data_IF_203445086751
#
_entry.id   IF_203445086751
#
_cell.length_a   1.000
_cell.length_b   1.000
_cell.length_c   1.000
_cell.angle_alpha   90.00
_cell.angle_beta   90.00
_cell.angle_gamma   90.00
#
_symmetry.space_group_name_H-M   'P 1'
#
loop_
_entity.id
_entity.type
_entity.pdbx_description
1 polymer ?
#
# COMPACT_ATOMS: atom_id res chain seq x y z
N UNK A 1 -1.96 -34.82 -29.19
CA UNK A 1 -2.95 -35.00 -27.40
C UNK A 1 -3.75 -33.64 -27.94
N UNK A 2 -5.01 -33.44 -27.28
CA UNK A 2 -5.83 -32.01 -27.27
C UNK A 2 -5.30 -30.97 -26.31
N UNK A 3 -4.59 -29.79 -26.81
CA UNK A 3 -3.52 -28.96 -26.06
C UNK A 3 -4.92 -28.40 -24.95
N UNK A 4 -3.62 -29.31 -23.45
CA UNK A 4 -4.45 -29.20 -22.37
C UNK A 4 -4.13 -27.45 -21.51
N UNK A 5 -4.97 -26.59 -21.33
CA UNK A 5 -5.35 -25.42 -21.08
C UNK A 5 -4.64 -25.57 -19.38
N UNK A 6 -3.88 -24.75 -18.83
CA UNK A 6 -3.37 -24.39 -17.70
C UNK A 6 -4.28 -23.16 -16.81
N UNK A 7 -5.10 -23.01 -16.26
CA UNK A 7 -5.53 -21.44 -16.55
C UNK A 7 -5.40 -21.36 -14.81
N UNK A 8 -5.79 -19.75 -14.38
CA UNK A 8 -5.68 -19.50 -13.47
C UNK A 8 -7.25 -19.64 -12.10
N UNK A 9 -6.39 -20.98 -11.45
CA UNK A 9 -7.24 -21.18 -10.39
C UNK A 9 -8.11 -19.95 -9.79
N UNK A 10 -9.68 -20.28 -9.55
CA UNK A 10 -10.40 -19.35 -8.29
C UNK A 10 -9.92 -19.75 -6.79
N UNK A 11 -9.13 -19.05 -6.68
CA UNK A 11 -8.55 -18.98 -4.94
C UNK A 11 -9.55 -18.36 -4.31
N UNK A 12 -10.40 -17.47 -4.41
CA UNK A 12 -11.25 -16.73 -3.27
C UNK A 12 -12.84 -16.30 -4.43
N UNK A 13 -13.66 -16.53 -3.62
CA UNK A 13 -15.17 -16.22 -4.52
C UNK A 13 -15.43 -14.79 -4.73
N UNK A 14 -14.37 -13.80 -4.14
CA UNK A 14 -14.42 -12.31 -3.67
C UNK A 14 -13.38 -11.73 -4.52
N UNK A 15 -12.34 -12.72 -5.20
CA UNK A 15 -10.85 -12.08 -5.69
C UNK A 15 -10.85 -12.25 -7.56
N UNK A 16 -11.53 -11.61 -8.46
CA UNK A 16 -11.50 -12.11 -9.89
C UNK A 16 -10.19 -12.33 -10.51
N UNK A 17 -9.12 -12.16 -9.85
CA UNK A 17 -7.66 -11.52 -10.59
C UNK A 17 -6.75 -12.47 -9.36
N UNK A 18 -5.61 -12.64 -10.21
CA UNK A 18 -4.14 -13.32 -9.07
C UNK A 18 -3.03 -12.86 -10.11
N UNK A 19 -1.99 -12.11 -9.35
CA UNK A 19 -0.74 -12.06 -10.03
C UNK A 19 0.38 -13.30 -10.00
N UNK A 20 0.50 -13.44 -10.87
CA UNK A 20 1.62 -14.60 -11.21
C UNK A 20 3.23 -14.21 -10.65
N UNK A 21 3.75 -14.87 -9.60
CA UNK A 21 4.63 -14.47 -8.83
C UNK A 21 6.12 -15.04 -9.14
N UNK A 22 5.91 -16.21 -9.49
CA UNK A 22 6.89 -17.03 -10.01
C UNK A 22 6.55 -18.36 -10.47
N UNK A 23 7.16 -18.33 -11.67
CA UNK A 23 7.19 -19.19 -12.87
C UNK A 23 8.45 -20.47 -13.03
N UNK A 24 7.99 -21.41 -12.35
CA UNK A 24 8.84 -22.40 -12.23
C UNK A 24 9.69 -23.54 -13.06
N UNK A 25 9.23 -23.45 -14.15
CA UNK A 25 9.45 -24.38 -15.47
C UNK A 25 9.86 -23.04 -16.45
N UNK A 26 10.36 -23.60 -17.78
CA UNK A 26 10.77 -23.07 -19.15
C UNK A 26 9.66 -23.49 -19.97
N UNK A 27 9.53 -22.88 -20.82
CA UNK A 27 8.88 -22.93 -22.34
C UNK A 27 9.60 -23.64 -22.48
N UNK A 28 8.58 -25.11 -23.10
CA UNK A 28 9.34 -26.15 -23.96
C UNK A 28 9.77 -27.49 -23.34
N UNK A 29 9.54 -27.01 -21.70
CA UNK A 29 10.36 -27.79 -20.67
C UNK A 29 8.98 -29.22 -20.97
N UNK A 30 9.40 -30.06 -20.49
CA UNK A 30 8.72 -31.73 -20.16
C UNK A 30 8.75 -31.50 -18.45
N UNK A 31 6.85 -31.72 -18.40
CA UNK A 31 6.90 -31.91 -16.85
C UNK A 31 5.61 -33.14 -16.35
N UNK A 32 5.57 -33.20 -15.56
CA UNK A 32 4.73 -35.21 -14.91
C UNK A 32 4.07 -34.59 -14.58
N UNK A 33 2.98 -34.94 -14.29
CA UNK A 33 1.73 -34.39 -13.37
C UNK A 33 1.86 -34.59 -12.11
N UNK A 34 1.30 -33.31 -11.61
CA UNK A 34 1.77 -32.89 -10.24
C UNK A 34 3.17 -31.74 -9.93
N UNK A 35 3.53 -32.02 -10.88
CA UNK A 35 4.85 -30.75 -11.22
C UNK A 35 4.39 -29.27 -10.87
N UNK A 36 5.10 -28.66 -10.00
CA UNK A 36 4.36 -27.25 -9.36
C UNK A 36 4.79 -26.48 -11.09
N UNK A 37 3.88 -25.29 -11.57
CA UNK A 37 4.54 -24.47 -12.78
C UNK A 37 4.81 -23.34 -12.51
N UNK A 38 3.92 -22.63 -11.69
CA UNK A 38 3.37 -21.46 -11.06
C UNK A 38 3.22 -21.24 -9.79
N UNK A 39 3.65 -20.18 -9.55
CA UNK A 39 3.09 -19.69 -7.96
C UNK A 39 2.31 -18.27 -8.23
N UNK A 40 1.03 -18.02 -7.88
CA UNK A 40 -0.01 -17.46 -7.77
C UNK A 40 -0.19 -16.32 -6.55
N UNK A 41 -0.39 -15.29 -6.70
CA UNK A 41 -0.34 -14.27 -5.34
C UNK A 41 -1.91 -13.63 -5.56
N UNK A 42 -2.88 -13.83 -4.20
CA UNK A 42 -3.92 -12.94 -4.49
C UNK A 42 -3.44 -11.80 -3.40
N UNK A 43 -4.95 -10.95 -3.32
CA UNK A 43 -4.57 -10.07 -1.91
C UNK A 43 -4.07 -10.51 -0.86
N UNK A 44 -5.06 -12.25 -0.51
CA UNK A 44 -5.39 -12.86 0.41
C UNK A 44 -3.97 -14.13 0.45
N UNK A 45 -3.84 -14.65 -0.30
CA UNK A 45 -2.75 -16.15 -0.13
C UNK A 45 -1.88 -16.31 -1.25
N UNK A 46 -0.88 -17.02 -1.21
CA UNK A 46 -0.58 -17.59 -2.42
C UNK A 46 -0.57 -19.49 -2.83
N UNK A 47 -0.68 -19.56 -3.66
CA UNK A 47 -1.23 -20.80 -4.17
C UNK A 47 -0.07 -21.35 -5.12
N UNK A 48 0.03 -22.56 -5.29
CA UNK A 48 1.22 -22.87 -6.74
C UNK A 48 -0.15 -23.46 -7.52
N UNK A 49 0.38 -23.35 -8.76
CA UNK A 49 -0.56 -24.43 -10.03
C UNK A 49 0.26 -25.46 -10.53
N UNK A 50 -0.42 -26.84 -10.38
CA UNK A 50 0.39 -27.82 -10.60
C UNK A 50 -0.23 -27.86 -11.75
N UNK A 51 1.13 -29.17 -12.81
CA UNK A 51 0.25 -29.66 -13.91
C UNK A 51 -0.56 -30.83 -13.60
N UNK A 52 -1.60 -30.91 -14.59
CA UNK A 52 -3.04 -31.93 -14.57
C UNK A 52 -2.28 -32.85 -15.03
N UNK A 53 -1.48 -32.55 -15.82
CA UNK A 53 -1.13 -34.58 -16.76
C UNK A 53 0.02 -33.65 -17.63
N UNK A 54 0.74 -35.61 -17.22
CA UNK A 54 2.29 -35.32 -18.07
C UNK A 54 2.10 -34.36 -19.58
N UNK A 55 3.74 -33.82 -20.31
CA UNK A 55 3.35 -32.94 -21.23
C UNK A 55 4.44 -31.91 -21.43
N UNK A 56 4.70 -31.36 -22.38
CA UNK A 56 5.29 -30.05 -22.60
C UNK A 56 4.47 -28.66 -22.25
N UNK A 57 5.08 -27.67 -21.86
CA UNK A 57 4.92 -26.65 -21.24
C UNK A 57 4.84 -25.78 -22.62
N UNK A 58 4.15 -24.71 -22.77
CA UNK A 58 3.94 -24.20 -23.86
C UNK A 58 3.87 -22.70 -23.08
N UNK A 59 4.41 -21.28 -22.68
CA UNK A 59 4.08 -20.31 -21.82
C UNK A 59 2.90 -19.58 -22.53
N UNK A 60 2.35 -18.89 -22.09
CA UNK A 60 1.50 -18.03 -22.24
C UNK A 60 1.86 -16.46 -21.33
N UNK A 61 1.43 -16.88 -20.26
CA UNK A 61 1.87 -16.06 -19.47
C UNK A 61 3.32 -15.63 -18.78
N UNK A 62 3.61 -14.41 -18.48
CA UNK A 62 4.97 -14.20 -17.79
C UNK A 62 4.77 -13.73 -16.00
N UNK A 63 6.21 -13.66 -15.75
CA UNK A 63 6.23 -13.66 -13.97
C UNK A 63 5.71 -12.04 -13.89
N UNK A 64 5.13 -11.47 -13.07
CA UNK A 64 4.35 -10.16 -12.54
C UNK A 64 3.37 -10.08 -12.78
N UNK A 65 3.09 -10.82 -14.44
CA UNK A 65 1.13 -10.54 -15.09
C UNK A 65 0.53 -10.89 -13.80
N UNK A 66 -0.47 -9.66 -13.78
CA UNK A 66 -2.04 -9.66 -13.32
C UNK A 66 -3.08 -10.29 -14.61
N UNK A 67 -3.42 -11.62 -13.77
CA UNK A 67 -4.55 -12.29 -14.60
C UNK A 67 -5.86 -12.97 -14.33
N UNK A 68 -7.07 -12.68 -14.66
CA UNK A 68 -8.14 -12.93 -14.23
C UNK A 68 -8.38 -14.37 -13.99
N UNK A 69 -8.97 -15.00 -13.10
CA UNK A 69 -9.69 -16.31 -12.85
C UNK A 69 -10.10 -16.86 -13.84
N UNK A 70 -9.56 -18.10 -14.69
CA UNK A 70 -10.10 -18.84 -15.86
C UNK A 70 -9.09 -18.04 -17.21
N UNK A 71 -8.22 -17.55 -16.62
CA UNK A 71 -7.27 -17.11 -17.89
C UNK A 71 -6.32 -18.23 -18.37
N UNK A 72 -5.61 -18.46 -19.49
CA UNK A 72 -4.66 -19.21 -19.29
C UNK A 72 -3.08 -19.16 -18.74
N UNK A 73 -2.81 -19.60 -18.58
CA UNK A 73 -1.14 -19.10 -17.99
C UNK A 73 -0.10 -19.67 -19.33
N UNK A 74 -0.90 -21.58 -19.40
CA UNK A 74 0.51 -22.48 -20.60
C UNK A 74 -0.49 -23.34 -20.85
N UNK A 75 -0.34 -23.80 -22.05
CA UNK A 75 -0.93 -25.08 -22.58
C UNK A 75 0.19 -26.33 -22.08
N UNK A 76 -0.30 -27.81 -21.84
CA UNK A 76 0.32 -28.65 -21.74
C UNK A 76 0.05 -29.25 -23.26
N UNK A 77 1.44 -29.44 -24.30
CA UNK A 77 1.32 -29.99 -25.50
C UNK A 77 2.10 -31.63 -25.38
N UNK A 78 1.87 -31.95 -26.40
CA UNK A 78 2.67 -33.58 -26.54
C UNK A 78 3.98 -33.11 -27.31
N UNK A 79 4.41 -32.10 -27.99
CA UNK A 79 5.57 -31.98 -28.12
C UNK A 79 6.28 -30.16 -27.66
N UNK A 80 7.42 -30.41 -27.24
CA UNK A 80 7.74 -29.06 -27.10
C UNK A 80 7.95 -27.63 -27.85
N UNK A 81 7.77 -27.92 -29.33
CA UNK A 81 7.36 -26.73 -30.41
C UNK A 81 6.06 -27.27 -30.90
N UNK A 82 5.18 -27.72 -30.04
CA UNK A 82 3.90 -28.00 -30.76
C UNK A 82 3.23 -26.35 -31.05
N UNK A 83 2.48 -26.00 -32.16
CA UNK A 83 1.44 -24.62 -32.20
C UNK A 83 0.36 -24.72 -31.17
N UNK A 84 0.47 -24.05 -30.56
CA UNK A 84 -0.93 -23.76 -29.77
C UNK A 84 -2.10 -23.65 -31.18
N UNK A 85 -3.54 -23.89 -31.12
CA UNK A 85 -4.72 -24.28 -31.70
C UNK A 85 -5.61 -22.74 -31.27
N UNK A 86 -5.78 -22.67 -29.87
CA UNK A 86 -6.84 -21.57 -29.78
C UNK A 86 -5.75 -20.73 -29.00
N UNK A 87 -6.20 -19.47 -29.23
CA UNK A 87 -5.61 -18.23 -28.67
C UNK A 87 -7.06 -17.11 -27.98
N UNK A 88 -7.40 -17.95 -27.01
CA UNK A 88 -8.77 -16.52 -26.90
C UNK A 88 -8.52 -15.48 -26.34
N UNK A 89 -7.62 -14.67 -26.67
CA UNK A 89 -7.88 -12.98 -26.88
C UNK A 89 -6.87 -12.53 -27.53
N UNK A 90 -7.12 -11.32 -28.72
CA UNK A 90 -5.95 -10.72 -29.45
C UNK A 90 -5.60 -9.76 -28.32
N UNK A 91 -4.06 -9.93 -28.15
CA UNK A 91 -3.52 -9.23 -27.76
C UNK A 91 -2.73 -8.48 -29.34
N UNK A 92 -2.72 -7.24 -29.24
CA UNK A 92 -2.45 -6.58 -30.61
C UNK A 92 -1.27 -7.04 -30.60
N UNK A 93 -1.08 -7.79 -31.91
CA UNK A 93 0.39 -7.89 -32.47
C UNK A 93 1.10 -6.93 -32.72
N UNK A 94 2.08 -6.34 -31.75
CA UNK A 94 3.06 -5.17 -32.25
C UNK A 94 4.23 -5.91 -33.40
N UNK A 95 3.58 -6.07 -34.51
CA UNK A 95 4.76 -5.41 -35.50
C UNK A 95 6.06 -4.71 -35.30
N UNK A 96 7.05 -5.53 -34.96
CA UNK A 96 8.25 -5.15 -34.46
C UNK A 96 9.01 -4.48 -36.30
N UNK A 97 8.79 -2.74 -36.41
CA UNK A 97 9.38 -1.95 -37.70
C UNK A 97 8.63 -0.50 -36.97
N UNK A 98 9.19 0.09 -36.24
CA UNK A 98 9.62 1.42 -36.32
C UNK A 98 10.09 2.31 -35.44
N UNK A 99 11.57 2.41 -35.74
CA UNK A 99 12.67 2.84 -34.46
C UNK A 99 11.83 3.69 -33.42
N UNK A 100 11.95 3.09 -32.58
CA UNK A 100 12.27 3.84 -31.26
C UNK A 100 13.42 4.15 -30.32
N UNK A 101 13.07 5.23 -29.71
CA UNK A 101 14.44 5.56 -29.13
C UNK A 101 14.93 3.94 -28.06
N UNK A 102 16.03 3.60 -28.14
CA UNK A 102 16.76 2.40 -27.75
C UNK A 102 16.40 2.31 -25.76
N UNK A 103 15.35 1.23 -25.72
CA UNK A 103 15.33 0.91 -24.39
C UNK A 103 13.64 1.24 -23.76
N UNK A 104 12.86 1.69 -24.77
CA UNK A 104 11.82 2.02 -24.74
C UNK A 104 10.55 0.89 -25.44
N UNK A 105 9.87 0.54 -24.04
CA UNK A 105 8.56 -0.54 -24.47
C UNK A 105 7.40 -0.19 -23.95
N UNK A 106 6.48 0.30 -25.35
CA UNK A 106 4.99 0.90 -25.34
C UNK A 106 4.34 0.08 -26.71
N UNK A 107 3.23 -0.41 -26.04
CA UNK A 107 2.09 -0.46 -26.76
C UNK A 107 1.50 -0.07 -27.91
N UNK A 108 1.45 -0.55 -29.04
CA UNK A 108 0.20 0.30 -29.76
C UNK A 108 -0.48 1.44 -29.53
N UNK A 109 -1.54 1.10 -28.78
CA UNK A 109 -2.86 1.84 -28.13
C UNK A 109 -2.08 2.90 -27.16
N UNK A 110 -1.05 2.49 -26.37
CA UNK A 110 -0.25 3.53 -25.71
C UNK A 110 0.24 4.66 -26.46
N UNK A 111 1.41 3.90 -27.36
CA UNK A 111 1.72 5.11 -28.78
C UNK A 111 0.55 6.42 -29.34
N UNK A 112 -0.43 5.43 -29.98
CA UNK A 112 -0.95 6.51 -30.67
C UNK A 112 -2.11 7.47 -29.62
N UNK A 113 -2.30 7.10 -28.19
CA UNK A 113 -2.48 7.56 -27.30
C UNK A 113 -1.12 8.71 -26.73
N UNK A 114 -0.30 8.53 -26.78
CA UNK A 114 1.11 9.07 -26.33
C UNK A 114 1.20 10.86 -27.50
N UNK A 115 0.83 9.83 -29.03
CA UNK A 115 0.65 10.76 -29.69
C UNK A 115 -0.28 11.50 -29.70
N UNK A 116 -1.66 10.94 -29.69
CA UNK A 116 -2.95 12.30 -29.29
C UNK A 116 -2.58 13.39 -28.49
N UNK A 117 -1.44 12.96 -27.54
CA UNK A 117 -1.44 13.83 -26.61
C UNK A 117 -0.45 15.05 -26.47
N UNK A 118 0.60 14.28 -27.52
CA UNK A 118 1.58 15.26 -28.04
C UNK A 118 2.68 14.92 -26.82
N UNK A 119 2.72 13.60 -26.29
CA UNK A 119 3.68 13.43 -25.57
C UNK A 119 5.45 12.82 -26.43
N UNK A 120 6.13 13.76 -26.11
CA UNK A 120 7.77 13.05 -26.83
C UNK A 120 7.82 11.34 -26.25
N UNK A 121 7.96 10.64 -27.15
CA UNK A 121 8.53 9.07 -26.67
C UNK A 121 9.85 9.27 -26.01
N UNK A 122 10.54 10.09 -26.58
CA UNK A 122 12.02 9.74 -26.07
C UNK A 122 12.17 10.39 -24.49
N UNK A 123 10.87 10.70 -23.93
CA UNK A 123 10.25 11.51 -22.78
C UNK A 123 9.79 10.65 -22.18
N UNK A 124 9.33 9.29 -22.30
CA UNK A 124 8.73 8.24 -21.74
C UNK A 124 9.84 7.24 -20.94
N UNK A 125 9.61 7.12 -19.75
CA UNK A 125 10.19 6.13 -19.01
C UNK A 125 10.58 4.38 -19.48
N UNK A 126 11.89 4.26 -19.34
CA UNK A 126 12.34 3.21 -20.17
C UNK A 126 12.41 1.87 -19.37
N UNK A 127 12.59 0.67 -19.53
CA UNK A 127 12.76 -0.47 -18.51
C UNK A 127 11.79 -1.39 -18.25
N UNK A 128 10.22 -0.85 -18.91
CA UNK A 128 9.20 -1.30 -18.35
C UNK A 128 8.16 -1.05 -19.87
N UNK A 129 7.27 -1.66 -19.69
CA UNK A 129 6.04 -2.28 -20.97
C UNK A 129 5.20 -0.44 -20.44
N UNK A 130 4.68 0.22 -21.42
CA UNK A 130 4.04 1.36 -21.25
C UNK A 130 2.58 0.78 -21.71
N UNK A 131 1.62 0.87 -21.21
CA UNK A 131 0.13 0.52 -21.83
C UNK A 131 -0.35 2.05 -21.62
N UNK A 132 -1.34 1.87 -22.24
CA UNK A 132 -2.63 2.81 -22.92
C UNK A 132 -2.60 3.28 -21.14
N UNK A 133 -2.77 2.85 -19.77
CA UNK A 133 -3.05 3.08 -18.36
C UNK A 133 -1.84 4.11 -18.22
N UNK A 134 -1.18 3.50 -18.58
CA UNK A 134 0.69 4.12 -17.90
C UNK A 134 0.39 5.08 -18.55
N UNK A 135 0.05 5.29 -20.18
CA UNK A 135 0.17 7.31 -20.98
C UNK A 135 -0.74 7.71 -20.66
N UNK A 136 -2.05 7.78 -19.86
CA UNK A 136 -3.24 8.21 -19.85
C UNK A 136 -2.46 8.64 -18.06
N UNK A 137 -2.27 7.98 -17.06
CA UNK A 137 -0.94 8.35 -15.86
C UNK A 137 -0.36 9.33 -16.74
N UNK A 138 1.05 9.18 -17.32
CA UNK A 138 1.96 10.20 -17.41
C UNK A 138 1.23 11.47 -18.00
N UNK A 139 -0.22 11.35 -19.06
CA UNK A 139 -0.62 12.31 -19.52
C UNK A 139 -1.25 13.58 -18.51
N UNK A 140 -1.72 12.62 -17.22
CA UNK A 140 -2.62 13.02 -16.30
C UNK A 140 -1.57 14.03 -15.01
N UNK A 141 -0.17 13.47 -15.38
CA UNK A 141 0.80 14.10 -14.85
C UNK A 141 1.19 15.59 -15.24
N UNK A 142 1.22 15.28 -16.46
CA UNK A 142 1.69 16.84 -17.72
C UNK A 142 0.97 17.61 -17.76
N UNK A 143 -0.47 17.09 -17.41
CA UNK A 143 -1.36 18.30 -17.81
C UNK A 143 -1.23 19.74 -16.77
N UNK A 144 -1.01 20.66 -16.99
CA UNK A 144 -0.66 21.70 -15.85
C UNK A 144 -1.76 21.66 -14.97
N UNK A 145 -1.52 21.32 -14.04
CA UNK A 145 -2.19 21.14 -12.61
C UNK A 145 -1.73 22.57 -12.66
N UNK A 146 -3.01 23.77 -12.25
CA UNK A 146 -2.55 24.72 -12.04
C UNK A 146 -3.00 25.11 -10.74
N UNK A 147 -1.45 25.08 -9.69
CA UNK A 147 -1.20 24.85 -8.54
C UNK A 147 -1.40 26.37 -7.86
N UNK A 148 -2.02 26.83 -6.66
CA UNK A 148 -1.79 27.95 -6.09
C UNK A 148 -0.66 27.74 -5.85
N UNK A 149 0.54 29.13 -5.34
CA UNK A 149 1.31 29.01 -4.35
C UNK A 149 0.62 29.29 -2.55
N UNK A 150 1.83 28.09 -1.77
CA UNK A 150 1.41 27.77 -0.54
C UNK A 150 1.72 28.46 0.46
N UNK A 151 1.08 28.70 1.77
CA UNK A 151 1.07 29.39 2.41
C UNK A 151 1.45 28.47 3.43
N UNK A 152 2.39 28.94 5.02
CA UNK A 152 2.93 27.76 5.75
C UNK A 152 2.13 27.45 6.72
N UNK A 153 0.97 27.64 6.76
CA UNK A 153 -0.56 26.58 7.14
C UNK A 153 -1.20 25.64 6.14
N UNK A 154 -0.67 25.67 5.26
CA UNK A 154 -1.06 24.54 4.25
C UNK A 154 -0.66 23.49 4.80
N UNK A 155 -1.21 22.21 4.47
CA UNK A 155 -0.69 21.01 4.42
C UNK A 155 -1.38 19.66 3.61
N UNK A 156 -0.41 18.75 3.49
CA UNK A 156 -1.06 18.05 1.94
C UNK A 156 -1.39 16.68 3.19
N UNK A 157 -1.89 16.45 2.34
CA UNK A 157 -2.62 14.67 2.66
C UNK A 157 -2.50 13.83 2.01
N UNK A 158 -1.53 13.00 2.11
CA UNK A 158 -1.03 11.55 1.63
C UNK A 158 -1.78 10.48 1.70
N UNK A 159 -2.44 10.29 0.99
CA UNK A 159 -3.89 8.79 0.54
C UNK A 159 -5.06 9.01 0.42
N UNK A 160 -5.78 8.28 0.32
CA UNK A 160 -7.55 8.85 0.02
C UNK A 160 -8.08 7.71 0.91
N UNK A 161 -7.27 6.70 1.20
CA UNK A 161 -8.32 5.82 1.88
C UNK A 161 -9.26 6.15 3.42
N UNK A 162 -9.85 5.15 3.63
CA UNK A 162 -10.36 5.19 5.19
C UNK A 162 -9.94 5.67 6.12
N UNK A 163 -8.64 5.72 6.33
CA UNK A 163 -7.64 6.63 7.23
C UNK A 163 -7.92 8.10 7.01
N UNK A 164 -7.48 7.98 5.92
CA UNK A 164 -6.74 9.49 4.97
C UNK A 164 -8.32 10.39 5.85
N UNK A 165 -9.59 9.94 5.42
CA UNK A 165 -10.80 10.39 5.99
C UNK A 165 -10.55 11.16 7.03
N UNK A 166 -10.29 9.97 8.39
CA UNK A 166 -10.67 10.70 9.58
C UNK A 166 -9.41 11.29 9.71
N UNK A 167 -7.80 11.36 9.32
CA UNK A 167 -7.03 12.39 9.12
C UNK A 167 -7.56 13.66 8.68
N UNK A 168 -7.90 14.15 7.37
CA UNK A 168 -8.61 15.03 6.73
C UNK A 168 -9.29 15.47 8.14
N UNK A 169 -10.79 15.07 8.21
CA UNK A 169 -11.75 15.39 9.98
C UNK A 169 -11.03 16.18 10.78
N UNK A 170 -9.79 15.65 11.10
CA UNK A 170 -8.88 15.68 12.30
C UNK A 170 -7.91 17.00 11.86
N UNK A 171 -7.42 17.01 10.88
CA UNK A 171 -7.03 18.46 10.49
C UNK A 171 -8.03 19.56 10.30
N UNK A 172 -9.19 19.29 10.10
CA UNK A 172 -9.96 20.18 9.68
C UNK A 172 -10.88 20.78 10.93
N UNK A 173 -10.49 19.92 12.26
CA UNK A 173 -11.28 19.78 13.54
C UNK A 173 -10.26 20.76 14.09
N UNK A 174 -8.76 20.49 14.09
CA UNK A 174 -7.79 21.33 14.89
C UNK A 174 -8.05 22.92 14.42
N UNK A 175 -8.21 23.13 13.14
CA UNK A 175 -8.35 24.82 12.12
C UNK A 175 -7.10 25.11 12.35
N UNK A 176 -6.16 24.78 12.60
CA UNK A 176 -4.84 25.31 12.58
C UNK A 176 -4.31 25.17 11.15
N UNK A 177 -4.24 24.15 10.04
CA UNK A 177 -4.18 24.24 9.24
C UNK A 177 -5.12 23.95 7.90
N UNK A 178 -5.03 24.40 6.67
CA UNK A 178 -5.65 24.29 5.44
C UNK A 178 -5.43 23.14 4.62
N UNK A 179 -6.04 22.54 4.13
CA UNK A 179 -5.71 21.02 3.46
C UNK A 179 -5.43 21.60 1.87
N UNK A 180 -4.41 21.81 1.46
CA UNK A 180 -4.17 22.14 0.08
C UNK A 180 -4.55 20.80 -1.16
N UNK A 181 -4.68 19.78 -0.63
CA UNK A 181 -5.42 18.47 -1.68
C UNK A 181 -4.51 17.14 -1.05
N UNK A 182 -4.72 16.27 -2.02
CA UNK A 182 -4.85 14.60 -1.91
C UNK A 182 -3.42 14.09 -2.33
N UNK A 183 -2.88 13.59 -1.89
CA UNK A 183 -2.16 12.60 -3.41
C UNK A 183 -2.44 11.22 -2.46
N UNK A 184 -2.58 10.61 -3.99
CA UNK A 184 -2.94 9.19 -3.98
C UNK A 184 -2.33 8.49 -5.41
N UNK A 185 -1.65 7.53 -5.03
CA UNK A 185 -0.73 6.43 -6.61
C UNK A 185 -1.61 5.75 -6.86
N UNK A 186 -3.21 5.68 -6.49
CA UNK A 186 -4.13 5.02 -7.24
C UNK A 186 -4.58 6.19 -8.31
N UNK A 187 -4.27 5.85 -9.54
CA UNK A 187 -4.66 6.79 -10.75
C UNK A 187 -5.97 7.51 -10.74
N UNK A 188 -7.04 6.34 -10.82
CA UNK A 188 -8.02 6.14 -10.98
C UNK A 188 -8.65 7.16 -9.73
N UNK A 189 -8.04 7.90 -9.08
CA UNK A 189 -8.26 9.25 -7.84
C UNK A 189 -8.14 9.73 -8.56
N UNK A 190 -6.81 10.25 -9.56
CA UNK A 190 -6.57 11.69 -9.63
C UNK A 190 -7.75 12.45 -10.18
N UNK A 191 -7.38 14.01 -10.14
CA UNK A 191 -9.35 14.97 -10.26
C UNK A 191 -10.65 14.54 -9.49
N UNK A 192 -10.51 13.49 -8.85
CA UNK A 192 -11.80 13.16 -7.88
C UNK A 192 -11.63 13.49 -6.93
N UNK A 193 -12.76 14.10 -6.08
CA UNK A 193 -12.70 14.61 -4.83
C UNK A 193 -12.94 13.48 -3.43
N UNK A 194 -12.32 13.63 -2.18
CA UNK A 194 -12.95 12.79 -0.99
C UNK A 194 -13.07 13.73 0.15
N UNK A 195 -14.02 13.76 0.66
CA UNK A 195 -14.68 14.73 1.38
C UNK A 195 -15.07 15.98 1.41
N UNK A 196 -14.71 16.53 -0.17
CA UNK A 196 -14.71 17.94 -0.69
C UNK A 196 -13.52 18.34 -0.89
N UNK A 197 -12.41 17.51 -0.67
CA UNK A 197 -10.89 17.93 -0.85
C UNK A 197 -10.48 17.45 -2.35
N UNK A 198 -9.81 18.09 -2.93
CA UNK A 198 -9.12 17.69 -4.03
C UNK A 198 -7.84 16.58 -4.54
N UNK A 199 -8.18 15.49 -4.92
CA UNK A 199 -7.31 14.41 -5.49
C UNK A 199 -6.01 15.19 -6.80
N UNK A 200 -4.96 15.76 -6.00
CA UNK A 200 -4.12 16.46 -7.38
C UNK A 200 -4.09 16.05 -7.85
N UNK A 201 -3.33 14.30 -8.30
CA UNK A 201 -2.47 13.43 -8.11
C UNK A 201 -1.78 12.83 -7.10
N UNK A 202 -0.41 11.76 -8.13
CA UNK A 202 0.50 10.46 -7.48
C UNK A 202 1.69 11.34 -6.86
N UNK A 203 2.64 10.69 -6.25
CA UNK A 203 4.05 10.95 -5.97
C UNK A 203 4.65 11.87 -6.59
N UNK A 204 4.39 11.86 -7.61
CA UNK A 204 5.09 12.25 -8.86
C UNK A 204 5.08 14.00 -8.55
N UNK A 205 3.99 14.55 -7.97
CA UNK A 205 3.91 15.97 -7.97
C UNK A 205 4.25 16.22 -6.37
N UNK A 206 5.09 15.87 -5.65
CA UNK A 206 5.53 16.10 -4.10
C UNK A 206 6.61 17.18 -4.78
N UNK A 207 7.47 16.85 -5.72
CA UNK A 207 8.75 18.12 -5.78
C UNK A 207 8.16 19.80 -6.04
N UNK A 208 6.99 19.42 -6.84
CA UNK A 208 6.34 20.52 -7.46
C UNK A 208 5.38 21.10 -6.36
N UNK A 209 4.73 20.68 -5.90
CA UNK A 209 4.45 20.91 -4.44
C UNK A 209 5.07 21.76 -3.17
N UNK A 210 6.28 20.89 -3.08
CA UNK A 210 7.35 22.00 -2.58
C UNK A 210 7.85 22.35 -3.01
N UNK A 211 8.02 23.16 -4.68
CA UNK A 211 8.60 24.40 -5.22
C UNK A 211 7.46 25.16 -5.16
N UNK A 212 6.40 24.86 -5.31
CA UNK A 212 5.05 25.81 -4.72
C UNK A 212 4.68 25.94 -3.45
N UNK A 213 5.70 26.26 -2.46
CA UNK A 213 6.10 26.34 -0.96
C UNK A 213 4.90 25.99 0.11
N UNK A 214 4.57 24.52 -0.55
CA UNK A 214 3.69 23.48 0.45
C UNK A 214 4.74 23.10 1.17
N UNK A 215 5.04 23.07 2.63
CA UNK A 215 5.66 22.54 3.57
C UNK A 215 5.47 21.01 4.43
N UNK A 216 4.05 21.32 4.83
CA UNK A 216 3.79 20.30 5.84
C UNK A 216 2.67 19.22 4.79
N UNK A 217 3.22 17.88 5.66
CA UNK A 217 2.23 16.97 5.13
C UNK A 217 1.90 16.25 6.55
N UNK A 218 0.72 15.25 5.83
CA UNK A 218 0.21 14.38 7.30
C UNK A 218 -0.49 12.84 5.99
N UNK A 219 0.56 12.04 6.84
CA UNK A 219 0.26 10.45 6.03
C UNK A 219 -1.30 10.07 6.18
N UNK A 220 -1.73 9.97 5.34
CA UNK A 220 -3.38 9.55 5.24
C UNK A 220 -3.56 7.94 5.32
N UNK A 221 -2.15 7.26 5.31
CA UNK A 221 -1.98 6.11 4.96
C UNK A 221 -2.07 4.83 6.75
N UNK A 222 -2.69 4.25 6.76
CA UNK A 222 -2.80 3.48 8.58
C UNK A 222 -1.99 2.63 8.64
N UNK A 223 -1.46 1.74 7.52
CA UNK A 223 -0.41 0.77 7.98
C UNK A 223 -0.85 -0.73 8.24
N UNK A 224 -1.94 -0.85 8.61
CA UNK A 224 -2.58 -2.43 9.14
C UNK A 224 -1.87 -3.43 8.77
N UNK A 225 -2.39 -3.40 6.92
CA UNK A 225 -2.06 -4.52 6.63
C UNK A 225 -0.46 -4.43 6.19
N UNK A 226 -0.01 -4.01 6.03
CA UNK A 226 1.44 -3.78 5.47
C UNK A 226 1.34 -2.25 6.19
N UNK A 227 2.52 -2.10 7.31
CA UNK A 227 3.55 -0.95 7.68
C UNK A 227 4.20 -0.73 7.36
N UNK A 228 5.14 -1.33 6.41
CA UNK A 228 6.28 -0.55 5.58
C UNK A 228 5.58 -0.25 4.54
N UNK A 229 3.98 -0.17 3.87
CA UNK A 229 3.85 0.89 3.15
C UNK A 229 3.62 2.51 3.76
N UNK A 230 3.15 2.50 4.99
CA UNK A 230 3.29 3.73 5.66
C UNK A 230 4.49 4.27 6.22
N UNK A 231 5.38 3.38 6.16
CA UNK A 231 6.55 4.01 6.30
C UNK A 231 7.63 4.31 5.08
N UNK A 232 7.80 3.59 4.01
CA UNK A 232 8.09 4.38 2.89
C UNK A 232 7.37 5.66 2.76
N UNK A 233 5.85 5.87 2.94
CA UNK A 233 5.33 6.70 2.32
C UNK A 233 5.85 8.24 3.47
N UNK A 234 6.22 8.30 4.51
CA UNK A 234 6.67 9.01 5.38
C UNK A 234 8.16 9.33 4.78
N UNK A 235 8.89 8.09 4.68
CA UNK A 235 10.02 8.26 3.80
C UNK A 235 10.26 9.37 2.91
N UNK A 236 9.27 9.20 1.83
CA UNK A 236 9.11 9.67 0.34
C UNK A 236 8.56 11.23 0.88
N UNK A 237 7.94 11.22 1.71
CA UNK A 237 7.21 12.67 1.70
C UNK A 237 8.80 13.43 2.16
N UNK A 238 9.10 13.15 3.26
CA UNK A 238 10.58 13.42 3.83
C UNK A 238 11.66 13.64 2.97
N UNK A 239 12.17 12.93 2.37
CA UNK A 239 13.24 13.17 1.09
C UNK A 239 12.85 14.16 -0.17
N UNK A 240 11.66 14.87 0.17
CA UNK A 240 10.95 15.35 -0.49
C UNK A 240 11.11 16.67 0.43
N UNK A 241 11.38 16.60 1.53
CA UNK A 241 11.56 17.90 2.06
C UNK A 241 10.69 18.37 3.01
N UNK A 242 9.31 17.48 3.21
CA UNK A 242 8.04 17.89 3.76
C UNK A 242 8.12 17.71 4.90
N UNK A 243 7.86 17.94 6.37
CA UNK A 243 7.56 18.38 7.49
C UNK A 243 6.12 17.47 7.82
N UNK A 244 6.32 16.88 9.10
CA UNK A 244 5.34 16.67 9.64
C UNK A 244 4.21 17.43 10.86
N UNK A 245 3.60 17.74 11.29
CA UNK A 245 3.09 18.62 12.55
C UNK A 245 2.70 17.28 13.25
N UNK A 246 2.56 17.12 14.55
CA UNK A 246 1.95 16.54 15.23
C UNK A 246 0.85 16.75 15.37
N UNK A 247 -0.34 16.03 15.20
CA UNK A 247 -1.53 16.33 14.93
C UNK A 247 -2.87 15.25 15.94
N UNK A 248 -3.07 16.22 16.83
CA UNK A 248 -4.18 16.08 18.07
C UNK A 248 -5.68 16.55 17.60
N UNK A 249 -5.99 15.81 17.90
CA UNK A 249 -7.90 15.99 17.66
C UNK A 249 -8.33 17.11 18.85
N UNK A 250 -9.66 17.71 18.67
CA UNK A 250 -9.45 18.60 19.82
C UNK A 250 -10.24 17.86 20.95
N UNK A 251 -10.93 17.12 20.77
CA UNK A 251 -11.47 16.11 21.66
C UNK A 251 -10.74 14.92 21.95
N UNK A 252 -9.57 15.01 21.74
CA UNK A 252 -8.27 14.51 22.43
C UNK A 252 -8.37 14.89 23.91
N UNK A 253 -7.83 13.92 24.44
CA UNK A 253 -7.19 14.62 25.93
C UNK A 253 -5.21 14.39 26.18
N UNK A 254 -5.18 15.17 25.71
CA UNK A 254 -3.29 15.02 25.84
C UNK A 254 -2.91 15.49 26.79
N UNK A 255 -2.50 15.41 28.23
CA UNK A 255 -1.87 16.16 29.14
C UNK A 255 -0.50 16.77 29.06
N UNK A 256 -0.46 17.69 29.65
CA UNK A 256 0.80 18.76 29.54
C UNK A 256 2.19 18.20 29.13
N UNK A 257 2.28 17.19 30.04
CA UNK A 257 3.62 16.76 30.05
C UNK A 257 4.07 15.63 29.25
N UNK A 258 2.73 15.06 28.49
CA UNK A 258 3.12 14.06 27.84
C UNK A 258 3.83 14.81 26.68
N UNK A 259 4.64 14.05 25.96
CA UNK A 259 5.25 14.48 24.95
C UNK A 259 5.04 13.56 23.23
N UNK A 260 4.93 14.86 22.00
CA UNK A 260 4.40 14.26 21.09
C UNK A 260 5.40 14.53 20.09
N UNK A 261 6.24 13.92 19.45
CA UNK A 261 6.99 14.11 18.25
C UNK A 261 6.49 14.40 16.91
N UNK A 262 7.07 14.68 16.14
CA UNK A 262 7.20 14.43 14.86
C UNK A 262 5.82 13.41 14.04
N UNK A 263 4.71 14.18 13.08
CA UNK A 263 3.89 12.93 12.37
C UNK A 263 2.77 12.14 13.56
N UNK A 264 2.95 12.14 14.69
CA UNK A 264 2.43 11.70 15.83
C UNK A 264 0.87 11.89 15.39
N UNK A 265 -0.36 11.10 15.28
CA UNK A 265 -1.26 11.14 14.91
C UNK A 265 -2.28 10.72 16.09
N UNK A 266 -3.23 11.39 16.80
CA UNK A 266 -3.79 11.67 18.36
C UNK A 266 -5.57 11.83 17.78
N UNK A 267 -6.03 10.44 17.67
CA UNK A 267 -7.88 10.81 17.09
C UNK A 267 -8.42 10.89 18.26
N UNK A 268 -9.78 11.24 18.12
CA UNK A 268 -10.65 11.70 18.98
C UNK A 268 -11.12 11.04 19.66
N UNK A 269 -11.42 11.43 20.78
CA UNK A 269 -11.64 10.91 22.41
C UNK A 269 -10.44 10.00 22.72
N UNK A 270 -9.41 9.96 22.31
CA UNK A 270 -8.36 9.31 22.52
C UNK A 270 -7.68 10.01 23.95
N UNK A 271 -6.96 9.09 24.89
CA UNK A 271 -6.61 10.12 26.40
C UNK A 271 -5.20 9.50 26.41
N UNK A 272 -3.86 10.80 26.40
CA UNK A 272 -2.33 10.57 26.88
C UNK A 272 -2.69 10.88 27.85
N UNK A 273 -2.13 10.01 28.86
CA UNK A 273 -1.76 10.14 30.34
C UNK A 273 -0.47 11.44 30.37
N UNK A 274 -0.67 11.58 31.61
CA UNK A 274 0.95 12.33 32.28
C UNK A 274 2.40 11.86 31.94
N UNK A 275 3.19 12.38 31.34
CA UNK A 275 4.89 12.27 31.38
C UNK A 275 4.83 11.02 30.03
N UNK A 276 3.73 10.42 29.00
CA UNK A 276 3.94 9.75 28.13
C UNK A 276 4.82 10.29 27.23
N UNK A 277 5.58 9.50 26.58
CA UNK A 277 6.22 9.56 24.94
C UNK A 277 5.78 9.32 24.15
N UNK A 278 5.50 9.88 23.01
CA UNK A 278 5.11 9.37 21.65
C UNK A 278 6.02 9.74 20.43
N UNK A 279 6.71 8.56 20.41
CA UNK A 279 7.45 8.99 19.62
C UNK A 279 7.35 8.92 17.98
N UNK A 280 8.03 9.55 17.40
CA UNK A 280 7.73 9.88 15.77
C UNK A 280 6.76 8.92 14.66
N UNK A 281 5.90 9.74 14.20
CA UNK A 281 4.97 8.86 13.29
C UNK A 281 4.01 7.92 14.29
N UNK A 282 3.78 7.75 15.64
CA UNK A 282 3.17 6.83 15.61
C UNK A 282 1.69 7.29 16.09
N UNK A 283 0.49 6.21 16.20
CA UNK A 283 -0.61 6.81 16.13
C UNK A 283 -1.19 6.44 17.59
N UNK A 284 -2.35 7.11 18.45
CA UNK A 284 -3.07 6.69 19.35
C UNK A 284 -4.82 7.21 18.66
N UNK A 285 -5.29 6.02 18.16
CA UNK A 285 -6.23 6.13 17.49
C UNK A 285 -7.75 6.39 18.54
N UNK A 286 -8.82 6.32 17.77
CA UNK A 286 -10.20 6.94 18.50
C UNK A 286 -10.53 6.16 19.72
N UNK A 287 -10.81 6.86 20.64
CA UNK A 287 -11.04 6.12 22.01
C UNK A 287 -9.99 5.57 22.40
N UNK A 288 -8.63 5.52 22.07
CA UNK A 288 -7.69 4.63 22.36
C UNK A 288 -7.43 5.32 23.81
N UNK A 289 -6.76 4.29 24.86
CA UNK A 289 -6.16 5.25 26.24
C UNK A 289 -4.64 4.73 26.48
N UNK A 290 -3.72 5.49 26.16
CA UNK A 290 -2.22 5.02 26.71
C UNK A 290 -2.23 5.94 28.49
N UNK A 291 -2.27 5.42 29.37
CA UNK A 291 -2.08 5.80 30.24
C UNK A 291 -0.82 6.67 30.71
N UNK A 292 -0.69 6.57 32.27
CA UNK A 292 0.88 7.62 32.85
C UNK A 292 2.17 6.93 32.25
N UNK A 293 3.32 7.94 32.06
CA UNK A 293 4.53 7.02 32.13
C UNK A 293 4.24 6.00 30.85
N UNK A 294 3.66 6.23 29.83
CA UNK A 294 3.71 4.96 28.96
C UNK A 294 5.19 6.06 28.07
N UNK A 295 5.15 4.38 27.04
CA UNK A 295 6.10 5.02 25.52
C UNK A 295 6.17 4.14 24.37
N UNK A 296 5.22 4.94 23.42
CA UNK A 296 5.12 4.63 22.22
C UNK A 296 5.75 4.34 21.08
N UNK A 297 7.03 3.31 20.76
CA UNK A 297 7.61 3.79 19.27
C UNK A 297 7.25 4.35 18.34
N UNK A 298 8.41 4.38 17.28
CA UNK A 298 8.08 4.72 15.87
C UNK A 298 7.58 3.81 15.54
N UNK A 299 6.28 4.89 14.45
CA UNK A 299 5.09 3.90 13.59
C UNK A 299 4.11 3.03 14.22
N UNK A 300 4.51 2.93 15.21
CA UNK A 300 3.94 1.75 16.35
C UNK A 300 2.18 2.29 16.44
N UNK A 301 1.05 1.36 15.64
CA UNK A 301 -0.49 1.60 15.85
C UNK A 301 -1.14 1.19 17.55
N UNK A 302 -1.24 2.60 18.14
CA UNK A 302 -2.38 2.05 18.83
C UNK A 302 -4.02 2.08 18.29
N UNK A 303 -4.25 1.10 18.11
CA UNK A 303 -5.68 0.92 17.56
C UNK A 303 -7.32 1.41 18.45
N UNK A 304 -8.05 1.57 17.50
CA UNK A 304 -9.46 2.16 18.35
C UNK A 304 -9.66 1.39 19.65
N UNK A 305 -9.95 2.16 20.66
CA UNK A 305 -10.25 1.58 22.17
C UNK A 305 -9.17 0.97 22.81
N UNK A 306 -7.72 0.56 22.42
CA UNK A 306 -6.94 -0.02 22.84
C UNK A 306 -6.69 0.48 24.46
N UNK A 307 -6.69 -0.04 25.19
CA UNK A 307 -6.27 0.66 26.97
C UNK A 307 -5.04 0.10 27.19
N UNK A 308 -4.02 0.91 27.55
CA UNK A 308 -2.79 0.46 27.77
C UNK A 308 -2.69 1.14 29.34
N UNK A 309 -2.01 0.26 30.37
CA UNK A 309 -2.09 0.59 31.58
C UNK A 309 -1.22 1.35 31.94
N UNK A 310 -0.74 2.21 33.11
CA UNK A 310 0.63 2.80 33.03
C UNK A 310 1.78 2.16 33.00
N UNK A 311 2.80 2.90 32.52
CA UNK A 311 4.32 2.27 32.50
C UNK A 311 4.32 1.79 31.62
N UNK A 312 3.25 1.05 30.42
CA UNK A 312 3.58 0.38 29.26
C UNK A 312 4.25 1.03 28.52
N UNK A 313 5.28 0.24 27.77
CA UNK A 313 6.18 0.34 26.65
C UNK A 313 5.87 -0.66 25.05
N UNK A 314 5.91 0.04 24.16
CA UNK A 314 5.31 -0.31 22.95
C UNK A 314 6.30 -0.27 22.17
N UNK A 315 7.19 -1.56 21.85
CA UNK A 315 8.44 -1.24 20.40
C UNK A 315 7.98 -0.39 19.05
N UNK A 316 8.59 -0.13 18.43
CA UNK A 316 8.36 0.74 17.63
C UNK A 316 7.81 -0.44 15.97
N UNK A 317 7.12 -0.29 14.97
CA UNK A 317 6.50 -0.76 13.95
C UNK A 317 5.15 -2.05 14.44
N UNK A 318 4.52 -2.00 15.77
CA UNK A 318 3.82 -2.79 16.77
C UNK A 318 2.50 -2.65 16.20
N UNK A 319 1.54 -3.38 16.05
CA UNK A 319 0.44 -2.79 16.18
C UNK A 319 -0.74 -3.56 17.27
N UNK A 320 -0.93 -2.79 18.25
CA UNK A 320 -1.81 -3.17 19.52
C UNK A 320 -3.12 -2.59 18.67
N UNK A 321 -3.65 -4.11 18.78
CA UNK A 321 -5.36 -4.73 18.25
C UNK A 321 -6.66 -3.34 18.21
N UNK A 322 -7.69 -3.61 17.90
CA UNK A 322 -9.04 -2.88 18.70
C UNK A 322 -9.31 -3.18 20.25
N UNK A 323 -9.53 -2.78 21.12
CA UNK A 323 -10.15 -2.97 22.34
C UNK A 323 -9.20 -3.94 23.06
N UNK A 324 -7.66 -3.82 22.88
CA UNK A 324 -6.90 -4.61 23.74
C UNK A 324 -6.60 -4.21 24.95
N UNK A 325 -6.67 -4.83 25.97
CA UNK A 325 -6.42 -3.87 27.66
C UNK A 325 -5.01 -4.64 27.54
N UNK A 326 -3.82 -4.18 28.47
CA UNK A 326 -2.79 -4.26 29.36
C UNK A 326 -2.83 -4.67 30.66
N UNK A 327 -2.29 -5.12 31.34
CA UNK A 327 -1.19 -5.14 32.61
C UNK A 327 -0.38 -3.82 32.91
N UNK A 328 -0.42 -3.15 33.89
CA UNK A 328 0.76 -2.24 34.04
C UNK A 328 1.93 -2.54 34.23
N UNK A 329 2.90 -1.82 33.66
CA UNK A 329 4.53 -1.82 33.29
C UNK A 329 5.15 -2.92 32.49
N UNK A 330 3.80 -3.51 31.60
CA UNK A 330 4.80 -4.39 30.79
C UNK A 330 5.44 -3.71 29.08
N UNK A 331 6.13 -4.59 28.64
CA UNK A 331 7.02 -4.47 28.08
C UNK A 331 6.59 -5.27 26.66
N UNK A 332 6.27 -4.40 25.59
CA UNK A 332 5.87 -4.93 24.12
C UNK A 332 6.50 -4.99 23.36
N UNK A 333 7.16 -5.76 22.56
CA UNK A 333 8.48 -5.47 21.69
C UNK A 333 8.56 -5.02 20.34
N UNK A 334 9.32 -4.91 19.04
CA UNK A 334 9.10 -4.16 17.77
C UNK A 334 8.74 -5.22 17.08
N UNK A 335 7.45 -4.90 16.35
CA UNK A 335 6.83 -5.37 15.29
C UNK A 335 5.81 -6.40 15.79
N UNK A 336 5.59 -6.44 17.08
CA UNK A 336 4.36 -6.97 17.72
C UNK A 336 3.30 -7.13 16.85
N UNK A 337 2.54 -8.07 16.51
CA UNK A 337 1.02 -8.13 16.07
C UNK A 337 0.27 -7.87 16.93
N UNK A 338 -0.57 -7.15 18.05
CA UNK A 338 -1.42 -7.82 18.60
C UNK A 338 -2.86 -7.83 17.95
N UNK A 339 -3.74 -8.51 17.89
CA UNK A 339 -5.04 -9.29 17.34
C UNK A 339 -6.05 -8.31 18.34
N UNK A 340 -6.89 -8.12 18.37
CA UNK A 340 -7.99 -7.08 18.68
C UNK A 340 -9.05 -8.24 19.75
N UNK A 341 -9.08 -7.34 20.51
CA UNK A 341 -9.77 -7.76 21.97
C UNK A 341 -8.70 -8.71 22.78
N UNK A 342 -7.27 -8.93 22.62
CA UNK A 342 -6.57 -9.45 23.27
C UNK A 342 -6.41 -9.07 24.80
N UNK A 343 -5.82 -9.82 25.68
CA UNK A 343 -5.48 -9.21 27.02
C UNK A 343 -4.05 -9.35 27.12
N UNK A 344 -3.48 -8.81 27.82
CA UNK A 344 -1.76 -8.77 27.80
C UNK A 344 -1.31 -8.61 29.36
N UNK A 345 -0.53 -9.55 29.78
CA UNK A 345 -0.34 -9.76 31.19
C UNK A 345 0.98 -9.69 31.60
N UNK A 346 1.59 -9.86 30.72
CA UNK A 346 3.16 -10.43 30.51
C UNK A 346 4.55 -9.51 29.37
N UNK A 347 5.11 -9.59 29.59
CA UNK A 347 6.18 -8.77 28.35
C UNK A 347 5.63 -9.49 27.21
N UNK A 348 5.87 -8.72 25.85
CA UNK A 348 5.80 -9.81 24.60
C UNK A 348 6.98 -10.07 23.83
N UNK A 349 7.53 -10.45 23.24
CA UNK A 349 8.90 -10.44 22.74
C UNK A 349 8.61 -9.95 21.54
N UNK A 350 9.74 -9.46 20.37
CA UNK A 350 9.60 -8.81 19.29
C UNK A 350 9.23 -9.70 18.04
N UNK A 351 8.75 -9.07 17.16
CA UNK A 351 7.35 -10.14 16.28
C UNK A 351 6.60 -11.06 16.49
N UNK A 352 6.37 -11.33 18.06
CA UNK A 352 5.37 -11.75 18.21
C UNK A 352 4.06 -11.81 17.46
N UNK A 353 3.52 -12.62 16.96
CA UNK A 353 2.00 -12.79 16.71
C UNK A 353 0.93 -13.22 17.36
N UNK A 354 0.35 -12.23 18.10
CA UNK A 354 -0.70 -12.83 19.31
C UNK A 354 -2.18 -12.45 18.76
N UNK A 355 -2.69 -13.76 18.46
CA UNK A 355 -4.16 -13.78 17.87
C UNK A 355 -4.96 -13.10 18.51
N UNK A 356 -6.46 -12.56 17.81
CA UNK A 356 -7.55 -12.27 18.08
C UNK A 356 -8.05 -12.66 19.65
N UNK A 357 -8.90 -11.97 20.66
CA UNK A 357 -9.14 -12.45 21.66
C UNK A 357 -8.80 -13.36 23.01
N UNK A 358 -7.36 -13.26 22.55
CA UNK A 358 -6.34 -14.12 23.62
C UNK A 358 -5.56 -13.25 24.42
N UNK A 359 -5.94 -14.13 25.67
CA UNK A 359 -4.86 -14.00 27.13
C UNK A 359 -3.26 -13.93 26.63
N UNK A 360 -2.33 -13.20 26.99
CA UNK A 360 -1.25 -13.52 26.52
C UNK A 360 -0.64 -13.59 28.17
N UNK A 361 -0.17 -14.30 29.06
CA UNK A 361 0.45 -14.29 30.59
C UNK A 361 1.93 -14.80 29.91
N UNK A 362 2.41 -14.65 29.35
CA UNK A 362 4.21 -14.93 28.91
C UNK A 362 4.46 -16.13 28.33
N UNK A 363 5.32 -16.21 27.64
CA UNK A 363 5.45 -17.33 26.83
C UNK A 363 7.12 -17.89 26.55
#
# INVERSE_FOLDING_TARGET
MPQTPITVPLLNANEPEARLVDVHVADGQRVEAGAILFTIETTKAASDVEAPTVGYVRMLAAEGDILAVGDVLAYLTETANEALEHSPRSLPVVSTQDATPDGLRITRPAQALAESLGLELSSLPTGRLLTEAAIREIAAARQPIDLPDYDNDHILIYGAGGHAKAVMEMVQAIGAHRIAGILDDNPALAGKSVLGIPVLGGRGLLALLREKGLMLAANGVGGILDIAVRVRLFELQESAGFSFPALAHPRATVEASASLSDGVQVFANAYVGSSTVLHPRCMVNTGAIVSHDCEIGRYTHIAPGAMLAGHVHVGERSLVGMGVTTAIGIKIGNGVRIGNGAVVYADVPDKTILPAGKVWAGG
#
